data_IF_143228755768
#
_entry.id   IF_143228755768
#
_cell.length_a   1.000
_cell.length_b   1.000
_cell.length_c   1.000
_cell.angle_alpha   90.00
_cell.angle_beta   90.00
_cell.angle_gamma   90.00
#
_symmetry.space_group_name_H-M   'P 1'
#
loop_
_entity.id
_entity.type
_entity.pdbx_description
1 polymer ?
#
# COMPACT_ATOMS: atom_id res chain seq x y z
N UNK A 1 -15.87 13.80 1.87
CA UNK A 1 -15.05 14.44 3.70
C UNK A 1 -13.30 13.05 2.88
N UNK A 2 -13.18 13.14 1.93
CA UNK A 2 -12.06 13.15 1.34
C UNK A 2 -11.68 14.08 -0.06
N UNK A 3 -12.54 14.54 -0.23
CA UNK A 3 -12.99 15.48 -1.30
C UNK A 3 -11.56 16.56 -1.56
N UNK A 4 -10.91 17.16 -0.32
CA UNK A 4 -9.91 18.13 -0.44
C UNK A 4 -8.78 17.35 1.02
N UNK A 5 -7.84 17.29 0.41
CA UNK A 5 -6.46 16.58 0.72
C UNK A 5 -6.15 17.51 2.31
N UNK A 6 -6.62 18.86 2.12
CA UNK A 6 -6.42 20.10 2.91
C UNK A 6 -6.58 19.84 4.63
N UNK A 7 -8.18 18.82 4.32
CA UNK A 7 -9.02 18.42 5.62
C UNK A 7 -8.85 17.37 6.00
N UNK A 8 -7.66 16.72 5.55
CA UNK A 8 -7.77 15.01 5.69
C UNK A 8 -6.51 15.40 7.24
N UNK A 9 -6.75 15.00 8.40
CA UNK A 9 -6.58 14.38 9.60
C UNK A 9 -5.63 14.43 9.34
N UNK A 10 -4.41 14.67 9.95
CA UNK A 10 -2.82 14.31 10.77
C UNK A 10 -2.57 12.75 10.32
N UNK A 11 -1.49 11.83 9.67
CA UNK A 11 -1.58 10.91 9.33
C UNK A 11 -2.44 9.87 8.56
N UNK A 12 -3.36 10.89 8.10
CA UNK A 12 -4.75 10.24 7.16
C UNK A 12 -4.05 10.09 5.78
N UNK A 13 -4.12 8.66 5.09
CA UNK A 13 -3.66 8.63 3.48
C UNK A 13 -3.60 7.14 3.20
N UNK A 14 -2.45 7.42 2.32
CA UNK A 14 -1.78 6.26 2.23
C UNK A 14 -0.28 5.66 2.28
N UNK A 15 -0.48 4.20 3.19
CA UNK A 15 0.70 3.56 3.68
C UNK A 15 0.76 2.61 2.40
N UNK A 16 2.28 2.51 1.75
CA UNK A 16 2.85 0.72 1.62
C UNK A 16 3.14 0.06 2.60
N UNK A 17 2.83 -0.98 3.33
CA UNK A 17 2.92 -1.30 4.22
C UNK A 17 4.40 -2.12 3.60
N UNK A 18 5.28 -2.22 2.44
CA UNK A 18 5.99 -3.36 2.19
C UNK A 18 7.73 -2.03 2.65
N UNK A 19 8.46 -2.55 2.70
CA UNK A 19 9.99 -2.00 3.12
C UNK A 19 10.78 -2.50 1.98
N UNK A 20 11.82 -1.64 2.19
CA UNK A 20 12.77 -1.76 0.78
C UNK A 20 13.78 -2.88 1.06
N UNK A 21 13.98 -3.31 -0.04
CA UNK A 21 13.99 -4.88 -0.24
C UNK A 21 12.93 -5.69 0.42
N UNK A 22 11.79 -6.18 0.84
CA UNK A 22 10.87 -6.91 1.29
C UNK A 22 10.99 -7.33 -0.60
N UNK A 23 10.45 -9.03 0.11
CA UNK A 23 10.11 -9.90 -1.76
C UNK A 23 8.75 -9.93 -1.63
N UNK A 24 8.23 -9.20 -2.77
CA UNK A 24 6.91 -9.23 -3.34
C UNK A 24 6.85 -10.46 -4.37
N UNK A 25 5.42 -11.06 -3.98
CA UNK A 25 5.21 -11.85 -4.78
C UNK A 25 4.27 -11.63 -5.85
N UNK A 26 4.54 -11.38 -6.95
CA UNK A 26 3.42 -11.01 -7.64
C UNK A 26 2.21 -11.89 -8.02
N UNK A 27 0.65 -11.92 -7.40
CA UNK A 27 -0.47 -12.00 -8.39
C UNK A 27 -1.39 -11.31 -8.32
N UNK A 28 -2.20 -11.93 -9.52
CA UNK A 28 -3.70 -11.39 -9.73
C UNK A 28 -4.29 -11.12 -9.04
N UNK A 29 -4.73 -11.32 -7.72
CA UNK A 29 -5.63 -10.69 -6.78
C UNK A 29 -5.65 -9.60 -6.49
N UNK A 30 -6.64 -8.73 -6.53
CA UNK A 30 -6.94 -7.63 -5.65
C UNK A 30 -7.76 -7.95 -4.52
N UNK A 31 -7.34 -7.52 -3.17
CA UNK A 31 -8.06 -7.91 -1.85
C UNK A 31 -8.11 -6.24 -1.41
N UNK A 32 -9.38 -6.44 -0.93
CA UNK A 32 -9.17 -5.46 0.45
C UNK A 32 -10.23 -5.73 1.32
N UNK A 33 -9.77 -5.38 2.74
CA UNK A 33 -10.65 -5.19 4.35
C UNK A 33 -11.03 -4.08 4.47
N UNK A 34 -11.94 -3.58 5.36
CA UNK A 34 -12.36 -2.37 5.90
C UNK A 34 -11.83 -2.76 7.14
N UNK A 35 -11.25 -1.40 7.93
CA UNK A 35 -10.64 -0.98 8.59
C UNK A 35 -11.79 -0.36 9.66
N UNK A 36 -12.61 -0.98 10.59
CA UNK A 36 -13.19 0.19 11.32
C UNK A 36 -12.87 0.21 12.83
N UNK A 37 -13.51 0.94 13.48
CA UNK A 37 -13.51 1.37 14.65
C UNK A 37 -14.60 0.42 16.04
N UNK A 38 -14.18 0.72 17.27
CA UNK A 38 -15.34 0.03 18.06
C UNK A 38 -16.68 -0.24 17.93
N UNK A 39 -17.36 1.38 16.86
CA UNK A 39 -18.35 1.28 16.51
C UNK A 39 -18.69 0.97 14.68
N UNK A 40 -18.16 0.09 14.92
CA UNK A 40 -17.95 -0.25 13.44
C UNK A 40 -17.51 1.00 11.93
N UNK A 41 -17.72 2.17 12.57
CA UNK A 41 -17.66 3.28 11.40
C UNK A 41 -15.79 2.91 10.72
N UNK A 42 -15.94 3.12 9.32
CA UNK A 42 -14.78 2.85 8.80
C UNK A 42 -13.80 3.80 9.28
N UNK A 43 -12.79 3.39 8.90
CA UNK A 43 -11.59 4.28 9.73
C UNK A 43 -10.12 4.15 8.33
N UNK A 44 -10.76 3.34 7.17
CA UNK A 44 -9.35 2.98 6.66
C UNK A 44 -9.93 1.51 5.82
N UNK A 45 -9.10 1.05 5.05
CA UNK A 45 -9.05 0.14 3.90
C UNK A 45 -7.53 -0.36 3.77
N UNK A 46 -7.26 -1.45 4.05
CA UNK A 46 -6.23 -2.25 3.86
C UNK A 46 -6.19 -2.66 2.02
N UNK A 47 -5.46 -2.70 1.31
CA UNK A 47 -5.43 -3.42 0.16
C UNK A 47 -4.19 -4.03 0.09
N UNK A 48 -4.57 -5.32 -1.19
CA UNK A 48 -3.54 -5.80 -2.20
C UNK A 48 -3.56 -5.67 -3.25
N UNK A 49 -2.75 -4.98 -4.22
CA UNK A 49 -3.08 -4.79 -5.72
C UNK A 49 -1.47 -5.76 -6.19
N UNK A 50 -1.58 -6.64 -7.03
CA UNK A 50 -0.31 -7.42 -7.75
C UNK A 50 0.39 -7.99 -6.23
N UNK A 51 0.29 -8.36 -5.24
CA UNK A 51 1.30 -8.39 -4.19
C UNK A 51 1.68 -7.32 -3.58
N UNK A 52 1.21 -6.52 -3.90
CA UNK A 52 1.86 -4.99 -3.30
C UNK A 52 0.69 -4.43 -2.14
N UNK A 53 1.16 -4.43 -0.73
CA UNK A 53 0.20 -4.27 0.47
C UNK A 53 0.28 -2.23 0.56
N UNK A 54 -1.15 -2.20 0.52
CA UNK A 54 -1.24 -0.61 1.55
C UNK A 54 -2.19 -0.46 2.60
N UNK A 55 -2.33 0.42 2.95
CA UNK A 55 -3.29 0.75 3.88
C UNK A 55 -3.80 2.56 3.83
N UNK A 56 -4.98 2.51 2.94
CA UNK A 56 -5.59 4.29 2.87
C UNK A 56 -6.26 4.32 4.40
N UNK A 57 -5.58 4.95 5.14
CA UNK A 57 -6.25 5.18 6.14
C UNK A 57 -7.11 6.65 5.97
N UNK A 58 -8.05 6.47 6.63
CA UNK A 58 -9.11 7.99 6.57
C UNK A 58 -9.15 8.30 8.36
N UNK A 59 -8.71 8.08 9.24
CA UNK A 59 -8.57 8.28 10.56
C UNK A 59 -7.31 9.39 10.84
N UNK A 60 -6.91 9.99 11.96
CA UNK A 60 -5.72 9.94 12.59
C UNK A 60 -4.95 8.70 12.60
N UNK A 61 -3.32 9.01 12.44
CA UNK A 61 -2.87 7.70 12.66
C UNK A 61 -2.55 7.53 14.16
N UNK A 62 -2.86 6.47 14.78
CA UNK A 62 -2.84 5.74 15.89
C UNK A 62 -2.01 4.68 15.52
N UNK A 63 -0.72 3.90 16.56
CA UNK A 63 0.07 3.63 16.50
C UNK A 63 -0.06 2.44 17.28
N UNK A 64 -0.93 2.83 18.42
CA UNK A 64 -1.13 1.51 19.05
C UNK A 64 -2.05 1.10 18.66
N UNK A 65 -2.81 1.30 17.73
CA UNK A 65 -4.13 0.88 16.76
C UNK A 65 -3.42 -0.11 15.93
N UNK A 66 -2.57 0.98 15.24
CA UNK A 66 -2.01 0.06 13.91
C UNK A 66 -0.62 -0.09 13.95
N UNK A 67 0.13 -0.78 14.83
CA UNK A 67 1.32 -0.59 14.87
C UNK A 67 2.18 -0.78 13.76
N UNK A 68 1.64 -1.85 12.95
CA UNK A 68 2.16 -2.42 11.30
C UNK A 68 2.54 -1.16 10.49
N UNK A 69 2.14 -0.32 10.68
CA UNK A 69 2.37 0.92 10.30
C UNK A 69 3.56 1.85 10.59
N UNK A 70 3.98 1.55 11.68
CA UNK A 70 5.81 2.32 11.99
C UNK A 70 6.72 2.17 11.48
N UNK A 71 7.32 0.77 10.34
CA UNK A 71 7.76 1.14 9.06
C UNK A 71 7.41 1.36 7.82
N UNK A 72 6.20 1.70 7.81
CA UNK A 72 5.23 2.04 6.26
C UNK A 72 5.49 3.04 5.55
N UNK A 73 5.71 2.49 4.19
CA UNK A 73 5.88 4.15 3.54
C UNK A 73 4.66 5.21 3.37
N UNK A 74 5.13 6.20 4.08
CA UNK A 74 3.13 7.07 4.40
C UNK A 74 4.11 8.06 2.58
N UNK A 75 2.67 7.62 1.75
CA UNK A 75 2.64 8.40 0.85
C UNK A 75 3.80 8.48 -0.30
N UNK A 76 4.32 7.34 -0.07
CA UNK A 76 5.36 7.10 -1.51
C UNK A 76 4.99 7.72 -2.57
N UNK A 77 6.35 8.58 -3.49
CA UNK A 77 6.44 9.34 -4.50
C UNK A 77 6.36 8.43 -5.69
N UNK A 78 7.25 7.32 -5.55
CA UNK A 78 7.40 6.26 -6.88
C UNK A 78 7.50 4.84 -5.96
N UNK A 79 6.99 4.12 -6.49
CA UNK A 79 7.20 2.38 -6.32
C UNK A 79 8.01 1.52 -7.45
N UNK A 80 9.61 1.56 -6.93
CA UNK A 80 10.22 0.68 -7.69
C UNK A 80 10.65 -0.64 -7.52
N UNK A 81 10.08 -1.27 -8.59
CA UNK A 81 10.54 -2.94 -8.42
C UNK A 81 11.02 -3.38 -9.67
N UNK A 82 12.20 -4.00 -8.87
CA UNK A 82 13.50 -4.43 -9.92
C UNK A 82 12.93 -6.12 -10.14
N UNK A 83 13.46 -6.61 -11.58
CA UNK A 83 13.47 -7.72 -11.77
C UNK A 83 14.84 -7.73 -12.08
N UNK A 84 15.63 -8.95 -11.41
CA UNK A 84 16.69 -9.48 -11.23
C UNK A 84 17.01 -9.58 -12.82
N UNK A 85 18.05 -9.28 -13.70
CA UNK A 85 18.28 -9.32 -14.97
C UNK A 85 17.56 -9.01 -15.73
N UNK A 86 16.89 -8.17 -15.26
CA UNK A 86 15.83 -6.94 -16.12
C UNK A 86 15.29 -5.80 -16.61
N UNK A 87 14.82 -5.11 -16.51
CA UNK A 87 14.48 -3.90 -16.42
C UNK A 87 13.77 -3.71 -15.72
N UNK A 88 13.84 -2.28 -14.72
CA UNK A 88 12.75 -2.02 -13.61
C UNK A 88 11.56 -1.72 -14.33
N UNK A 89 10.23 -2.01 -12.87
CA UNK A 89 8.72 -0.97 -13.38
C UNK A 89 9.11 0.12 -12.70
N UNK A 90 7.85 0.49 -12.78
CA UNK A 90 7.31 2.05 -11.64
C UNK A 90 6.28 1.90 -11.73
N UNK A 91 5.73 2.62 -10.55
CA UNK A 91 4.51 3.63 -10.57
C UNK A 91 5.20 4.65 -9.86
N UNK A 92 4.76 5.78 -10.07
CA UNK A 92 4.96 7.34 -9.85
C UNK A 92 3.27 7.49 -9.25
N UNK A 93 3.48 8.03 -8.45
CA UNK A 93 2.60 8.99 -7.57
C UNK A 93 2.45 10.31 -7.16
N UNK A 94 1.46 11.38 -7.54
CA UNK A 94 1.61 12.63 -7.32
C UNK A 94 0.90 13.15 -5.77
N UNK A 95 1.25 13.72 -4.86
CA UNK A 95 1.02 14.22 -3.73
C UNK A 95 0.52 15.53 -3.90
N UNK A 96 -0.52 15.88 -3.89
CA UNK A 96 -1.31 17.47 -3.64
C UNK A 96 -0.68 18.08 -2.21
N UNK A 97 0.03 18.00 -1.33
CA UNK A 97 0.57 18.68 -0.60
C UNK A 97 1.83 19.45 0.37
N UNK A 98 2.11 20.07 -1.02
CA UNK A 98 3.59 20.77 -1.01
C UNK A 98 5.00 20.15 -0.87
N UNK A 99 4.71 18.42 -0.19
CA UNK A 99 5.72 18.13 0.58
C UNK A 99 6.44 17.33 -0.31
N UNK A 100 7.75 16.60 -0.30
CA UNK A 100 8.91 15.92 -0.80
C UNK A 100 8.30 14.32 -0.49
N UNK A 101 8.21 13.62 -1.00
CA UNK A 101 7.83 12.48 -0.89
C UNK A 101 8.81 11.45 -1.55
N UNK A 102 9.28 10.58 -0.66
CA UNK A 102 10.41 9.44 -0.96
C UNK A 102 9.94 8.39 -1.96
N UNK A 103 11.15 7.84 -2.53
CA UNK A 103 10.64 6.18 -3.20
C UNK A 103 10.65 5.31 -2.83
N UNK A 104 10.05 4.22 -2.96
CA UNK A 104 10.30 2.80 -2.42
C UNK A 104 10.77 1.92 -3.46
N UNK A 105 11.84 1.31 -3.08
CA UNK A 105 12.65 0.24 -3.76
C UNK A 105 12.06 -1.62 -3.42
N UNK A 106 11.33 -2.15 -4.63
CA UNK A 106 11.06 -3.57 -3.95
C UNK A 106 11.67 -4.42 -4.66
N UNK A 107 12.22 -5.71 -4.68
CA UNK A 107 12.91 -6.74 -5.37
C UNK A 107 11.30 -7.88 -5.83
N UNK A 108 11.65 -8.03 -7.11
CA UNK A 108 10.67 -9.05 -7.71
C UNK A 108 10.98 -10.28 -7.34
N UNK A 109 10.03 -11.29 -7.03
CA UNK A 109 10.76 -12.44 -6.59
C UNK A 109 10.15 -13.68 -7.78
N UNK A 110 9.24 -13.94 -7.41
CA UNK A 110 8.65 -14.74 -8.32
C UNK A 110 6.89 -13.89 -9.32
N UNK A 111 6.40 -14.80 -9.81
CA UNK A 111 4.61 -15.00 -9.97
C UNK A 111 4.30 -15.85 -9.64
N UNK A 112 3.18 -16.20 -8.56
CA UNK A 112 2.46 -16.81 -8.36
C UNK A 112 1.58 -17.16 -9.68
N UNK A 113 1.41 -18.70 -10.39
CA UNK A 113 0.49 -19.43 -10.89
C UNK A 113 -1.22 -19.07 -10.93
N UNK A 114 -1.62 -18.43 -11.95
CA UNK A 114 -3.62 -19.01 -11.89
C UNK A 114 -3.33 -20.36 -11.71
N UNK A 115 -3.99 -20.48 -10.75
CA UNK A 115 -4.42 -21.91 -10.35
C UNK A 115 -5.41 -21.87 -11.36
N UNK A 116 -5.27 -23.20 -12.25
CA UNK A 116 -6.01 -23.63 -13.50
C UNK A 116 -7.12 -24.49 -12.45
N UNK A 117 -8.24 -23.91 -12.03
CA UNK A 117 -9.06 -24.57 -11.54
C UNK A 117 -9.65 -25.88 -12.58
N UNK A 118 -9.47 -27.36 -12.63
CA UNK A 118 -10.21 -28.37 -12.94
C UNK A 118 -10.94 -28.23 -12.19
N UNK A 119 -12.75 -28.06 -11.98
CA UNK A 119 -13.58 -28.26 -11.74
C UNK A 119 -13.70 -29.86 -12.09
N UNK A 120 -13.81 -30.26 -10.66
CA UNK A 120 -14.09 -31.94 -10.48
C UNK A 120 -15.58 -31.72 -9.94
#
# INVERSE_FOLDING_TARGET
MLDRHETWPEGSGLYCTMNAGDLASNHFRFQFQPLTNARDELEGMALNILGINFVLLLAPMDMEKYPFLRRAKYRPARIVISVPGKAAHWVTMSWDDDKRHEELTMTFVRSVPRRSGTAD
#
